data_IF_053530444478
#
_entry.id   IF_053530444478
#
_cell.length_a   1.000
_cell.length_b   1.000
_cell.length_c   1.000
_cell.angle_alpha   90.00
_cell.angle_beta   90.00
_cell.angle_gamma   90.00
#
_symmetry.space_group_name_H-M   'P 1'
#
loop_
_entity.id
_entity.type
_entity.pdbx_description
1 polymer ?
#
# COMPACT_ATOMS: atom_id res chain seq x y z
N UNK A 1 -31.50 4.70 -51.50
CA UNK A 1 -32.13 4.30 -50.84
C UNK A 1 -30.78 3.83 -49.51
N UNK A 2 -30.01 5.22 -48.46
CA UNK A 2 -28.92 4.39 -47.91
C UNK A 2 -29.23 4.00 -46.76
N UNK A 3 -29.82 2.48 -46.04
CA UNK A 3 -29.84 1.57 -44.67
C UNK A 3 -29.42 2.81 -43.86
N UNK A 4 -29.91 3.51 -43.00
CA UNK A 4 -29.38 4.24 -42.50
C UNK A 4 -29.05 3.48 -40.98
N UNK A 5 -27.70 3.39 -40.17
CA UNK A 5 -27.47 2.14 -39.48
C UNK A 5 -27.74 2.59 -38.11
N UNK A 6 -28.50 1.72 -37.60
CA UNK A 6 -29.07 2.02 -36.47
C UNK A 6 -27.93 2.37 -35.35
N UNK A 7 -28.29 3.50 -34.77
CA UNK A 7 -27.43 4.64 -33.68
C UNK A 7 -27.70 3.74 -32.88
N UNK A 8 -26.63 3.10 -32.25
CA UNK A 8 -26.55 2.52 -30.77
C UNK A 8 -27.35 3.78 -29.89
N UNK A 9 -28.02 3.24 -28.89
CA UNK A 9 -28.62 4.30 -28.43
C UNK A 9 -27.62 4.67 -27.03
N UNK A 10 -27.28 6.02 -27.43
CA UNK A 10 -26.01 6.69 -26.88
C UNK A 10 -26.62 6.35 -24.95
N UNK A 11 -26.10 5.47 -24.73
CA UNK A 11 -26.28 4.87 -23.04
C UNK A 11 -25.20 5.20 -22.38
N UNK A 12 -26.29 6.91 -21.69
CA UNK A 12 -25.62 7.23 -20.54
C UNK A 12 -24.45 6.45 -19.60
N UNK A 13 -23.25 7.12 -19.97
CA UNK A 13 -22.14 6.77 -19.53
C UNK A 13 -21.78 6.98 -18.06
N UNK A 14 -22.99 7.98 -17.90
CA UNK A 14 -23.00 8.35 -15.93
C UNK A 14 -24.17 7.15 -15.53
N UNK A 15 -24.83 6.81 -15.66
CA UNK A 15 -26.03 5.93 -15.56
C UNK A 15 -25.31 4.40 -15.60
N UNK A 16 -24.77 4.00 -16.67
CA UNK A 16 -23.76 2.35 -16.36
C UNK A 16 -22.56 2.65 -15.35
N UNK A 17 -21.74 3.53 -15.55
CA UNK A 17 -21.30 4.19 -14.53
C UNK A 17 -21.64 3.75 -13.02
N UNK A 18 -23.05 4.48 -12.43
CA UNK A 18 -23.62 4.17 -11.32
C UNK A 18 -24.28 2.54 -11.14
N UNK A 19 -24.72 2.19 -12.51
CA UNK A 19 -24.91 1.07 -12.32
C UNK A 19 -24.06 -0.15 -11.81
N UNK A 20 -22.88 0.07 -12.61
CA UNK A 20 -21.79 -0.55 -12.27
C UNK A 20 -21.21 -0.63 -10.29
N UNK A 21 -21.13 1.07 -10.21
CA UNK A 21 -20.65 1.24 -9.06
C UNK A 21 -21.41 0.64 -7.65
N UNK A 22 -22.65 0.54 -8.26
CA UNK A 22 -23.96 0.63 -7.16
C UNK A 22 -24.71 -1.20 -7.17
N UNK A 23 -24.19 -2.10 -8.04
CA UNK A 23 -24.97 -3.22 -8.27
C UNK A 23 -24.29 -4.47 -7.45
N UNK A 24 -25.14 -4.38 -6.12
CA UNK A 24 -24.41 -5.44 -4.77
C UNK A 24 -23.90 -6.74 -5.61
N UNK A 25 -24.69 -7.56 -6.57
CA UNK A 25 -24.51 -8.51 -7.45
C UNK A 25 -22.85 -8.53 -7.83
N UNK A 26 -22.48 -7.65 -8.82
CA UNK A 26 -21.07 -7.38 -9.54
C UNK A 26 -20.00 -7.07 -8.38
N UNK A 27 -20.19 -6.40 -7.19
CA UNK A 27 -19.26 -5.80 -6.25
C UNK A 27 -19.08 -7.43 -5.64
N UNK A 28 -20.21 -7.89 -5.02
CA UNK A 28 -20.13 -9.47 -4.58
C UNK A 28 -19.14 -10.40 -5.24
N UNK A 29 -19.93 -10.78 -6.22
CA UNK A 29 -18.95 -11.41 -7.60
C UNK A 29 -17.55 -11.30 -7.62
N UNK A 30 -17.15 -9.95 -7.67
CA UNK A 30 -15.87 -9.39 -7.95
C UNK A 30 -14.58 -9.40 -6.50
N UNK A 31 -15.90 -9.42 -5.47
CA UNK A 31 -15.32 -9.60 -3.86
C UNK A 31 -14.80 -11.28 -4.11
N UNK A 32 -15.85 -11.98 -4.28
CA UNK A 32 -15.38 -13.81 -3.45
C UNK A 32 -14.31 -13.81 -4.77
N UNK A 33 -14.61 -13.22 -5.97
CA UNK A 33 -13.60 -13.71 -6.94
C UNK A 33 -11.95 -13.20 -6.54
N UNK A 34 -11.84 -12.34 -6.21
CA UNK A 34 -10.40 -11.82 -5.28
C UNK A 34 -10.08 -12.23 -4.06
N UNK A 35 -11.00 -12.60 -3.39
CA UNK A 35 -10.99 -13.28 -1.84
C UNK A 35 -10.50 -14.87 -2.46
N UNK A 36 -10.67 -15.30 -3.24
CA UNK A 36 -10.41 -17.10 -3.33
C UNK A 36 -8.66 -17.66 -3.02
N UNK A 37 -8.60 -17.96 -2.10
CA UNK A 37 -7.52 -18.15 -1.53
C UNK A 37 -6.51 -19.03 -2.42
N UNK A 38 -7.16 -19.89 -3.24
CA UNK A 38 -6.13 -20.69 -3.91
C UNK A 38 -5.38 -19.87 -5.20
N UNK A 39 -5.62 -18.34 -5.35
CA UNK A 39 -5.37 -17.66 -5.86
C UNK A 39 -4.87 -16.22 -5.06
N UNK A 40 -4.97 -16.10 -3.96
CA UNK A 40 -3.96 -15.65 -3.19
C UNK A 40 -3.05 -14.82 -3.83
N UNK A 41 -2.01 -15.51 -3.74
CA UNK A 41 0.19 -15.19 -4.21
C UNK A 41 -0.43 -14.54 -5.41
N UNK A 42 -1.24 -15.12 -6.72
CA UNK A 42 -0.96 -14.69 -7.82
C UNK A 42 -2.17 -12.95 -8.12
N UNK A 43 -2.72 -13.31 -7.14
CA UNK A 43 -3.47 -11.67 -6.99
C UNK A 43 -3.18 -10.91 -6.25
N UNK A 44 -2.43 -11.06 -5.14
CA UNK A 44 -1.54 -9.67 -4.35
C UNK A 44 -0.12 -9.44 -5.40
N UNK A 45 0.58 -10.12 -6.25
CA UNK A 45 1.59 -10.14 -6.84
C UNK A 45 0.84 -9.03 -8.44
N UNK A 46 -0.54 -9.58 -9.14
CA UNK A 46 -0.91 -8.65 -10.09
C UNK A 46 -1.35 -7.46 -9.16
N UNK A 47 -2.02 -7.25 -8.32
CA UNK A 47 -2.63 -5.83 -7.76
C UNK A 47 -1.03 -5.51 -7.71
N UNK A 48 -0.15 -5.59 -6.99
CA UNK A 48 0.91 -4.66 -6.61
C UNK A 48 1.44 -4.21 -8.11
N UNK A 49 1.25 -4.96 -9.08
CA UNK A 49 1.64 -4.56 -10.28
C UNK A 49 0.94 -3.83 -10.73
N UNK A 50 -0.41 -3.91 -11.13
CA UNK A 50 -1.67 -2.72 -11.54
C UNK A 50 -1.20 -1.47 -10.66
N UNK A 51 -1.18 -1.66 -9.76
CA UNK A 51 -1.79 -0.22 -8.70
C UNK A 51 -0.11 0.28 -8.94
N UNK A 52 1.23 -0.29 -8.85
CA UNK A 52 2.22 0.88 -9.14
C UNK A 52 2.24 1.23 -10.55
N UNK A 53 1.32 0.63 -11.52
CA UNK A 53 1.40 1.39 -12.96
C UNK A 53 0.27 2.53 -13.05
N UNK A 54 -0.65 2.01 -12.24
CA UNK A 54 -1.91 3.07 -12.05
C UNK A 54 -1.59 4.20 -11.23
N UNK A 55 -0.96 3.94 -10.05
CA UNK A 55 -0.63 5.18 -9.33
C UNK A 55 0.65 5.87 -9.41
N UNK A 56 1.79 4.91 -9.71
CA UNK A 56 3.06 5.81 -10.01
C UNK A 56 3.43 5.97 -11.12
N UNK A 57 3.16 5.17 -12.00
CA UNK A 57 4.22 5.11 -13.47
C UNK A 57 2.68 5.93 -14.43
N UNK A 58 2.12 5.72 -14.06
CA UNK A 58 0.96 6.78 -14.44
C UNK A 58 0.81 8.23 -14.56
N UNK A 59 2.14 8.65 -14.08
CA UNK A 59 1.83 9.95 -13.42
C UNK A 59 3.15 10.68 -13.44
N UNK A 60 3.54 11.58 -12.96
CA UNK A 60 4.55 12.47 -13.18
C UNK A 60 5.75 11.90 -12.87
N UNK A 61 6.12 10.48 -13.46
CA UNK A 61 7.25 9.77 -13.16
C UNK A 61 7.11 9.13 -14.69
N UNK A 62 6.50 9.34 -15.15
CA UNK A 62 6.40 8.95 -16.73
C UNK A 62 6.39 10.42 -17.52
N UNK A 63 6.34 11.21 -17.19
CA UNK A 63 6.44 13.15 -17.48
C UNK A 63 7.99 13.30 -17.15
N UNK A 64 8.37 12.75 -15.94
CA UNK A 64 9.72 12.90 -15.85
C UNK A 64 11.01 12.27 -16.89
N UNK A 65 10.40 10.91 -16.45
CA UNK A 65 11.06 9.91 -17.63
C UNK A 65 11.34 10.56 -19.41
N UNK A 66 10.10 10.85 -19.79
CA UNK A 66 10.09 11.31 -21.02
C UNK A 66 10.96 13.05 -21.14
N UNK A 67 11.08 13.78 -19.62
CA UNK A 67 11.80 14.79 -20.17
C UNK A 67 13.29 14.35 -19.56
N UNK A 68 13.55 13.33 -19.81
CA UNK A 68 15.44 12.79 -19.25
C UNK A 68 16.05 13.27 -17.87
N UNK A 69 14.81 13.32 -16.71
CA UNK A 69 14.79 14.02 -15.55
C UNK A 69 15.16 12.21 -14.39
N UNK A 70 14.60 11.03 -15.40
CA UNK A 70 14.85 9.88 -14.71
C UNK A 70 15.30 8.94 -15.77
N UNK A 71 16.18 8.12 -15.52
CA UNK A 71 16.73 7.22 -16.31
C UNK A 71 15.51 5.90 -16.51
N UNK A 72 15.84 5.22 -17.03
CA UNK A 72 15.06 3.93 -17.64
C UNK A 72 15.37 3.07 -16.31
N UNK A 73 16.37 3.11 -15.86
CA UNK A 73 17.28 1.80 -14.65
C UNK A 73 16.36 2.44 -13.34
N UNK A 74 16.65 3.85 -13.42
CA UNK A 74 15.95 4.31 -11.98
C UNK A 74 14.22 4.55 -11.75
N UNK A 75 13.51 4.30 -12.97
CA UNK A 75 12.14 3.42 -13.58
C UNK A 75 11.86 2.22 -13.19
N UNK A 76 13.06 1.58 -13.66
CA UNK A 76 13.07 0.07 -12.80
C UNK A 76 13.09 -0.31 -11.96
N UNK A 77 14.02 0.35 -10.83
CA UNK A 77 14.40 0.14 -9.47
C UNK A 77 12.80 0.99 -8.44
N UNK A 78 12.23 1.78 -9.19
CA UNK A 78 11.26 2.41 -8.80
C UNK A 78 10.21 1.58 -8.88
N UNK A 79 9.95 1.03 -9.80
CA UNK A 79 8.50 0.06 -10.31
C UNK A 79 9.22 -0.77 -9.20
N UNK A 80 10.41 -1.65 -8.96
CA UNK A 80 10.52 -3.15 -8.27
C UNK A 80 10.44 -2.23 -6.71
N UNK A 81 10.60 -1.29 -6.02
CA UNK A 81 10.29 -1.07 -5.04
C UNK A 81 9.10 -0.90 -4.56
N UNK A 82 8.27 -0.48 -5.66
CA UNK A 82 6.72 -0.07 -4.91
C UNK A 82 5.89 -1.48 -5.07
N UNK A 83 6.27 -2.19 -5.94
CA UNK A 83 5.96 -3.40 -6.73
C UNK A 83 5.62 -4.37 -5.06
N UNK A 84 7.36 -4.24 -4.91
CA UNK A 84 7.69 -5.11 -3.50
C UNK A 84 6.96 -4.75 -2.29
N UNK A 85 6.57 -3.61 -2.23
CA UNK A 85 5.96 -2.71 -0.50
C UNK A 85 4.17 -3.03 -0.29
N UNK A 86 3.68 -2.58 -1.79
CA UNK A 86 1.91 -3.10 -2.44
C UNK A 86 1.99 -4.49 -2.19
N UNK A 87 2.71 -5.24 -2.63
CA UNK A 87 2.82 -6.59 -2.33
C UNK A 87 2.55 -7.46 -0.90
N UNK A 88 3.58 -6.66 -0.17
CA UNK A 88 3.99 -7.23 1.58
C UNK A 88 2.33 -6.21 2.06
N UNK A 89 2.13 -4.93 1.72
CA UNK A 89 1.06 -4.77 2.23
C UNK A 89 -0.31 -5.29 2.09
N UNK A 90 -0.93 -6.03 0.74
CA UNK A 90 -1.48 -6.85 0.13
C UNK A 90 -1.77 -7.87 0.97
N UNK A 91 -0.09 -8.72 1.05
CA UNK A 91 -0.08 -9.81 1.94
C UNK A 91 -0.58 -9.26 3.92
N UNK A 92 -0.46 -8.52 4.31
CA UNK A 92 -0.90 -8.42 5.39
C UNK A 92 -2.58 -8.30 5.46
N UNK A 93 -2.78 -7.55 4.54
CA UNK A 93 -4.59 -7.36 4.34
C UNK A 93 -5.05 -9.26 4.07
N UNK A 94 -4.53 -9.58 2.89
CA UNK A 94 -4.97 -10.99 2.91
C UNK A 94 -4.73 -12.07 3.73
N UNK A 95 -3.85 -12.06 4.84
CA UNK A 95 -3.37 -12.66 5.77
C UNK A 95 -4.26 -12.41 7.39
N UNK A 96 -5.02 -11.52 7.22
CA UNK A 96 -5.79 -10.67 8.34
C UNK A 96 -4.56 -10.39 9.60
N UNK A 97 -3.56 -9.82 8.79
CA UNK A 97 -2.13 -9.14 9.89
C UNK A 97 -3.06 -7.70 10.41
N UNK A 98 -4.03 -7.63 10.93
CA UNK A 98 -4.50 -6.48 11.06
C UNK A 98 -3.30 -5.58 12.05
N UNK A 99 -2.70 -6.13 13.37
CA UNK A 99 -1.78 -5.18 14.21
C UNK A 99 -1.13 -4.43 13.13
N UNK A 100 -0.07 -5.41 12.27
CA UNK A 100 1.37 -5.46 11.59
C UNK A 100 0.78 -3.88 10.75
N UNK A 101 -0.16 -4.02 9.97
CA UNK A 101 -0.95 -3.16 9.34
C UNK A 101 -1.28 -2.13 9.67
N UNK A 102 -1.90 -2.04 11.04
CA UNK A 102 -1.39 -0.65 11.75
C UNK A 102 -0.69 0.12 12.51
N UNK A 103 0.63 -0.90 12.67
CA UNK A 103 1.54 -0.28 13.24
C UNK A 103 2.57 0.19 11.91
N UNK A 104 2.02 -0.60 10.81
CA UNK A 104 3.05 0.20 9.72
C UNK A 104 2.17 1.45 8.98
N UNK A 105 1.10 1.47 9.02
CA UNK A 105 0.44 3.18 8.94
C UNK A 105 0.68 3.64 9.80
N UNK A 106 0.79 3.75 11.20
CA UNK A 106 0.74 4.21 12.21
C UNK A 106 2.58 5.20 12.32
N UNK A 107 3.10 4.54 11.89
CA UNK A 107 4.66 4.28 12.17
C UNK A 107 5.03 5.32 11.01
N UNK A 108 4.58 4.86 9.70
CA UNK A 108 4.73 6.28 8.69
C UNK A 108 4.05 7.44 8.92
N UNK A 109 2.73 8.01 9.64
CA UNK A 109 2.14 9.21 9.80
C UNK A 109 2.79 9.76 10.56
N UNK A 110 3.28 9.07 11.95
CA UNK A 110 4.24 9.42 13.00
C UNK A 110 5.73 10.00 12.52
N UNK A 111 6.16 9.28 11.78
CA UNK A 111 7.93 9.93 11.63
C UNK A 111 7.85 11.02 10.54
N UNK A 112 6.85 11.67 10.23
CA UNK A 112 6.74 12.75 9.55
C UNK A 112 7.12 13.25 8.24
N UNK A 113 7.09 11.90 8.20
CA UNK A 113 7.79 11.35 6.62
C UNK A 113 6.68 11.99 5.32
N UNK A 114 6.72 13.32 5.74
CA UNK A 114 5.83 14.20 4.66
C UNK A 114 7.42 14.23 3.23
N UNK A 115 7.07 13.48 2.40
CA UNK A 115 8.38 13.57 0.99
C UNK A 115 9.39 14.72 1.06
N UNK A 116 9.66 14.79 1.92
CA UNK A 116 10.76 16.24 1.95
C UNK A 116 12.11 15.75 2.38
N UNK A 117 12.56 14.24 2.86
CA UNK A 117 13.71 13.71 2.96
C UNK A 117 13.51 12.56 2.46
N UNK A 118 14.26 11.75 1.58
CA UNK A 118 14.89 11.35 0.35
C UNK A 118 15.44 9.37 1.20
N UNK A 119 16.10 9.79 2.41
CA UNK A 119 17.04 9.00 3.09
C UNK A 119 15.67 8.56 4.04
N UNK A 120 15.12 8.61 4.07
CA UNK A 120 13.93 7.89 5.67
C UNK A 120 13.33 6.93 4.80
N UNK A 121 13.06 6.73 3.54
CA UNK A 121 12.30 5.93 2.63
C UNK A 121 13.03 4.55 2.61
N UNK A 122 14.09 4.51 2.83
CA UNK A 122 14.84 2.92 2.63
C UNK A 122 14.96 2.35 4.08
N UNK A 123 14.01 2.25 4.44
CA UNK A 123 13.78 0.74 5.68
C UNK A 123 13.08 0.17 4.83
N UNK A 124 13.80 -1.38 5.04
CA UNK A 124 13.97 -2.52 4.58
C UNK A 124 12.79 -3.14 5.20
N UNK A 125 12.16 -4.10 4.77
CA UNK A 125 11.46 -5.15 5.73
C UNK A 125 11.62 -5.95 7.11
N UNK A 126 12.81 -5.86 7.08
CA UNK A 126 13.54 -6.60 8.44
C UNK A 126 13.77 -5.30 9.44
N UNK A 127 13.55 -3.82 9.20
CA UNK A 127 13.35 -2.77 9.70
C UNK A 127 11.85 -2.59 10.39
N UNK A 128 11.49 -3.21 9.44
CA UNK A 128 9.94 -2.97 9.62
C UNK A 128 9.55 -3.93 10.95
N UNK A 129 10.01 -4.78 10.41
CA UNK A 129 9.68 -6.05 11.74
C UNK A 129 10.39 -5.38 12.96
N UNK A 130 11.22 -5.33 13.43
CA UNK A 130 11.91 -4.91 14.74
C UNK A 130 11.59 -3.64 14.90
N UNK A 131 10.24 -2.99 13.93
CA UNK A 131 9.83 -1.48 14.93
C UNK A 131 8.37 -2.51 15.55
N UNK A 132 8.08 -3.33 14.64
CA UNK A 132 6.42 -3.86 15.12
C UNK A 132 6.73 -4.50 16.38
N UNK A 133 7.81 -5.47 16.49
CA UNK A 133 8.64 -5.55 17.67
C UNK A 133 8.51 -4.50 18.98
N UNK A 134 9.16 -3.57 18.87
CA UNK A 134 9.56 -2.18 19.39
C UNK A 134 8.27 -1.87 19.96
N UNK A 135 7.75 -1.34 19.20
CA UNK A 135 6.07 -0.90 19.21
C UNK A 135 5.14 -1.63 19.96
N UNK A 136 5.32 -3.28 20.13
CA UNK A 136 4.24 -4.48 20.89
C UNK A 136 5.19 -4.16 22.24
N UNK A 137 6.45 -4.29 21.96
CA UNK A 137 6.85 -4.05 23.66
C UNK A 137 6.42 -2.94 24.81
N UNK A 138 6.87 -1.77 23.57
CA UNK A 138 6.69 -0.45 24.47
C UNK A 138 4.95 -0.25 25.26
N UNK A 139 4.18 -0.96 24.19
CA UNK A 139 2.45 -1.02 24.71
C UNK A 139 2.17 -2.10 26.02
N UNK A 140 3.41 -3.09 26.07
CA UNK A 140 2.64 -4.00 27.30
C UNK A 140 3.32 -3.70 28.33
N UNK A 141 5.09 -2.74 28.67
CA UNK A 141 5.21 -2.25 29.49
C UNK A 141 5.68 -1.10 29.69
N UNK A 142 4.11 -0.58 30.51
CA UNK A 142 4.30 1.04 31.62
C UNK A 142 5.99 0.72 32.75
N UNK A 143 6.89 1.59 32.58
CA UNK A 143 7.57 1.60 32.98
C UNK A 143 7.34 0.97 34.85
N UNK A 144 8.61 -0.06 34.02
CA UNK A 144 8.65 -0.60 36.31
C UNK A 144 10.24 -0.68 36.46
N UNK A 145 10.59 0.66 36.24
CA UNK A 145 11.96 0.66 36.68
C UNK A 145 11.92 2.25 37.18
N UNK A 146 11.72 2.78 38.63
CA UNK A 146 12.19 3.48 39.48
C UNK A 146 11.82 3.46 40.91
N UNK A 147 12.85 2.56 41.65
CA UNK A 147 12.97 2.42 42.85
C UNK A 147 14.06 1.56 42.98
N UNK A 148 15.20 2.29 44.18
CA UNK A 148 16.27 1.54 44.88
C UNK A 148 17.66 2.32 43.61
N UNK A 149 18.24 3.35 43.74
CA UNK A 149 19.46 3.29 44.49
C UNK A 149 19.46 4.56 44.90
N UNK A 150 19.67 5.07 45.76
CA UNK A 150 20.30 6.34 46.14
C UNK A 150 21.15 5.73 47.44
N UNK A 151 22.66 6.02 47.05
CA UNK A 151 23.53 4.73 48.09
C UNK A 151 24.09 5.51 49.36
N UNK A 152 24.30 4.91 50.13
CA UNK A 152 24.91 4.47 51.49
C UNK A 152 26.18 5.47 51.63
N UNK A 153 25.50 6.52 52.04
CA UNK A 153 27.36 7.67 52.14
C UNK A 153 27.73 8.01 53.53
N UNK A 154 28.74 6.71 53.78
CA UNK A 154 29.62 7.00 55.17
C UNK A 154 29.97 8.84 55.43
N UNK A 155 29.78 9.22 56.69
CA UNK A 155 30.36 9.83 57.30
C UNK A 155 29.61 10.18 58.73
#
# INVERSE_FOLDING_TARGET
MIKQRSQCPETDTNELLTFVRTNPTLNQSARESLLDARKKEKWIAAAARAITVFAFHNGPAESMQAQGKLSRGDMEKMNLFMTSHLTYVFQLIFSERWFEFKTLIETYNLSGLHGDDPGAINKNFAALEQMILDCFFASEMPDSENSVVVQNSQI
#
